data_IF_203232415746
#
_entry.id   IF_203232415746
#
_cell.length_a   1.000
_cell.length_b   1.000
_cell.length_c   1.000
_cell.angle_alpha   90.00
_cell.angle_beta   90.00
_cell.angle_gamma   90.00
#
_symmetry.space_group_name_H-M   'P 1'
#
loop_
_entity.id
_entity.type
_entity.pdbx_description
1 polymer ?
#
# COMPACT_ATOMS: atom_id res chain seq x y z
N UNK A 1 -13.63 -4.48 1.14
CA UNK A 1 -12.53 -4.11 0.25
C UNK A 1 -11.55 -4.57 -0.06
N UNK A 2 -10.86 -4.83 -1.50
CA UNK A 2 -9.69 -6.19 -2.02
C UNK A 2 -8.50 -4.93 -1.90
N UNK A 3 -7.67 -5.43 -0.58
CA UNK A 3 -6.48 -5.12 -0.50
C UNK A 3 -4.73 -6.07 -0.75
N UNK A 4 -4.22 -5.15 -1.28
CA UNK A 4 -2.55 -5.38 -1.81
C UNK A 4 -1.65 -4.59 -0.97
N UNK A 5 -1.07 -5.43 -0.33
CA UNK A 5 0.61 -5.16 -0.04
C UNK A 5 1.72 -5.69 -0.95
N UNK A 6 2.36 -4.22 -1.23
CA UNK A 6 4.09 -4.35 -1.19
C UNK A 6 4.81 -3.96 -0.78
N UNK A 7 5.73 -4.76 -0.17
CA UNK A 7 6.58 -4.30 0.68
C UNK A 7 6.38 -5.81 2.21
N UNK A 8 7.57 -6.56 2.36
CA UNK A 8 7.03 -8.10 3.17
C UNK A 8 7.87 -7.10 4.57
N UNK A 9 8.12 -5.88 4.84
CA UNK A 9 8.56 -6.00 6.13
C UNK A 9 7.65 -5.90 7.17
N UNK A 10 7.61 -5.89 8.30
CA UNK A 10 7.46 -5.51 9.98
C UNK A 10 5.93 -4.83 10.31
N UNK A 11 6.12 -3.89 9.30
CA UNK A 11 4.72 -2.98 8.67
C UNK A 11 3.86 -3.56 7.78
N UNK A 12 4.33 -3.90 7.08
CA UNK A 12 3.40 -5.14 5.88
C UNK A 12 2.69 -6.06 6.31
N UNK A 13 3.68 -7.03 6.97
CA UNK A 13 3.30 -8.29 7.73
C UNK A 13 2.43 -7.73 8.99
N UNK A 14 2.56 -6.91 9.64
CA UNK A 14 1.38 -6.74 10.34
C UNK A 14 -0.04 -6.61 10.11
N UNK A 15 0.03 -5.64 9.00
CA UNK A 15 -1.53 -4.91 8.64
C UNK A 15 -1.61 -6.25 7.30
N UNK A 16 -1.08 -6.84 7.28
CA UNK A 16 -1.47 -8.11 5.95
C UNK A 16 -2.40 -9.01 7.08
N UNK A 17 -1.60 -8.77 8.54
CA UNK A 17 -1.93 -9.94 9.55
C UNK A 17 -3.19 -9.80 9.59
N UNK A 18 -3.85 -8.37 10.16
CA UNK A 18 -5.28 -7.76 10.09
C UNK A 18 -6.30 -7.53 9.65
N UNK A 19 -5.40 -7.56 7.98
CA UNK A 19 -6.48 -7.38 6.46
C UNK A 19 -6.25 -8.67 6.19
N UNK A 20 -6.55 -9.75 7.01
CA UNK A 20 -6.28 -11.12 6.17
C UNK A 20 -7.74 -11.57 5.10
N UNK A 21 -8.53 -11.17 5.45
CA UNK A 21 -10.16 -11.53 5.25
C UNK A 21 -10.55 -10.11 3.81
N UNK A 22 -9.61 -9.39 3.46
CA UNK A 22 -9.79 -8.09 2.51
C UNK A 22 -8.41 -8.50 1.39
N UNK A 23 -7.47 -8.93 2.20
CA UNK A 23 -5.78 -9.27 1.35
C UNK A 23 -6.06 -10.64 0.09
N UNK A 24 -5.35 -9.63 -0.96
CA UNK A 24 -5.66 -9.89 -2.06
C UNK A 24 -4.31 -10.69 -2.48
N UNK A 25 -2.89 -10.37 -1.80
CA UNK A 25 -1.74 -10.68 -2.28
C UNK A 25 -0.58 -9.69 -1.08
N UNK A 26 0.80 -10.34 -1.08
CA UNK A 26 1.85 -9.68 -0.52
C UNK A 26 3.08 -9.91 -1.38
N UNK A 27 3.73 -8.77 -1.66
CA UNK A 27 4.97 -9.43 -2.49
C UNK A 27 6.16 -8.49 -1.62
N UNK A 28 7.22 -8.59 -1.87
CA UNK A 28 8.28 -8.15 -1.62
C UNK A 28 9.13 -7.92 -2.88
N UNK A 29 10.75 -7.37 -2.35
CA UNK A 29 11.83 -6.98 -3.46
C UNK A 29 12.06 -8.35 -3.90
N UNK A 30 11.84 -9.81 -3.06
CA UNK A 30 12.69 -10.92 -4.23
C UNK A 30 11.15 -11.75 -4.29
N UNK A 31 11.50 -12.37 -5.35
CA UNK A 31 10.74 -13.47 -5.37
C UNK A 31 10.35 -14.62 -4.17
N UNK A 32 11.79 -15.13 -3.92
CA UNK A 32 11.29 -15.74 -2.79
C UNK A 32 10.96 -15.57 -1.63
N UNK A 33 11.34 -14.51 -1.52
CA UNK A 33 10.57 -13.93 -0.10
C UNK A 33 8.81 -13.53 -0.59
N UNK A 34 8.47 -13.06 -1.22
CA UNK A 34 7.12 -13.12 -1.73
C UNK A 34 6.10 -14.36 -2.19
N UNK A 35 7.18 -15.22 -2.08
CA UNK A 35 6.51 -17.34 -2.24
C UNK A 35 6.12 -17.52 -0.71
N UNK A 36 7.25 -17.08 0.17
CA UNK A 36 7.22 -16.92 1.68
C UNK A 36 6.05 -16.64 2.53
N UNK A 37 6.03 -15.40 1.65
CA UNK A 37 4.97 -14.35 2.45
C UNK A 37 3.87 -15.16 1.72
N UNK A 38 2.99 -15.43 0.84
CA UNK A 38 2.19 -15.67 0.21
C UNK A 38 1.91 -17.14 0.66
N UNK A 39 2.74 -18.49 0.84
CA UNK A 39 2.78 -19.17 2.11
C UNK A 39 1.95 -18.73 3.44
N UNK A 40 2.78 -17.52 4.11
CA UNK A 40 2.19 -17.96 5.25
C UNK A 40 1.03 -17.50 5.26
N UNK A 41 0.05 -16.43 4.41
CA UNK A 41 -0.93 -15.91 4.16
C UNK A 41 -1.65 -16.58 3.82
N UNK A 42 -1.81 -17.95 3.28
CA UNK A 42 -2.50 -18.66 2.68
C UNK A 42 -2.72 -18.23 1.38
N UNK A 43 -1.85 -17.68 0.36
CA UNK A 43 -2.12 -16.98 -0.80
C UNK A 43 -1.46 -17.02 -1.75
N UNK A 44 -2.02 -17.47 -3.08
CA UNK A 44 -1.27 -17.59 -4.52
C UNK A 44 -0.20 -16.16 -4.81
N UNK A 45 0.14 -16.88 -5.12
CA UNK A 45 2.07 -15.64 -5.44
C UNK A 45 1.24 -15.29 -6.15
N UNK A 46 2.21 -13.56 -6.62
CA UNK A 46 1.78 -12.94 -7.58
C UNK A 46 2.96 -12.06 -7.29
N UNK A 47 2.97 -11.38 -8.56
CA UNK A 47 3.79 -10.14 -9.36
C UNK A 47 3.26 -8.60 -8.53
N UNK A 48 4.28 -8.07 -8.69
CA UNK A 48 3.05 -6.38 -8.26
C UNK A 48 2.22 -6.13 -9.42
N UNK A 49 2.08 -6.50 -10.63
CA UNK A 49 1.32 -6.27 -12.06
C UNK A 49 0.15 -7.13 -11.46
N UNK A 50 0.23 -8.19 -11.17
CA UNK A 50 -0.97 -9.02 -10.90
C UNK A 50 -1.38 -8.65 -9.87
N UNK A 51 -1.10 -8.30 -8.40
CA UNK A 51 -1.43 -7.87 -7.53
C UNK A 51 -1.79 -6.46 -7.65
N UNK A 52 -1.79 -5.09 -8.43
CA UNK A 52 -2.61 -4.19 -9.07
C UNK A 52 -3.94 -4.78 -9.61
N UNK A 53 -3.86 -5.63 -9.94
CA UNK A 53 -5.31 -6.17 -11.12
C UNK A 53 -5.98 -6.90 -10.13
N UNK A 54 -5.59 -7.47 -8.98
CA UNK A 54 -6.27 -7.98 -8.03
C UNK A 54 -7.03 -7.21 -6.83
N UNK A 55 -6.28 -5.94 -6.72
CA UNK A 55 -7.10 -5.44 -5.65
C UNK A 55 -7.31 -3.82 -5.55
N UNK A 56 -7.93 -3.07 -4.81
CA UNK A 56 -8.60 -1.96 -5.37
C UNK A 56 -7.68 -0.82 -4.67
N UNK A 57 -6.99 -1.20 -3.39
CA UNK A 57 -6.21 -0.25 -2.32
C UNK A 57 -4.80 -1.01 -2.21
N UNK A 58 -4.05 -0.68 -2.67
CA UNK A 58 -2.43 -0.77 -2.83
C UNK A 58 -1.63 -0.21 -1.63
N UNK A 59 -1.18 -1.14 -0.36
CA UNK A 59 -0.16 -0.66 0.76
C UNK A 59 1.08 -0.82 0.67
N UNK A 60 1.74 0.64 0.04
CA UNK A 60 3.37 0.41 -0.46
C UNK A 60 4.01 1.04 1.42
N UNK A 61 4.22 -0.35 1.85
CA UNK A 61 5.22 -0.56 3.12
C UNK A 61 6.52 -1.00 3.10
N UNK A 62 7.17 -0.17 2.01
CA UNK A 62 9.04 -0.46 1.58
C UNK A 62 9.05 0.68 2.34
N UNK A 63 10.56 0.98 2.68
CA UNK A 63 10.97 1.73 2.96
C UNK A 63 11.19 3.22 2.58
N UNK A 64 11.25 3.86 2.92
CA UNK A 64 10.72 5.61 2.96
C UNK A 64 11.63 5.67 1.37
N UNK A 65 12.89 5.63 1.45
CA UNK A 65 13.78 6.08 0.34
C UNK A 65 13.19 5.30 -0.86
N UNK A 66 12.59 4.26 -0.78
CA UNK A 66 12.16 3.21 -1.92
C UNK A 66 10.46 3.55 -2.29
N UNK A 67 9.95 4.34 -2.01
CA UNK A 67 8.51 4.70 -2.45
C UNK A 67 8.66 5.35 -3.49
N UNK A 68 8.94 6.26 -4.21
CA UNK A 68 9.27 6.75 -5.27
C UNK A 68 9.50 5.83 -6.44
N UNK A 69 11.03 4.86 -6.12
CA UNK A 69 11.12 3.84 -6.95
C UNK A 69 10.29 2.92 -7.22
N UNK A 70 9.80 2.76 -6.33
CA UNK A 70 8.79 1.20 -6.62
C UNK A 70 7.22 1.68 -7.15
N UNK A 71 7.15 3.29 -6.45
CA UNK A 71 5.63 3.87 -7.91
C UNK A 71 6.31 3.75 -9.01
N UNK A 72 7.61 4.43 -9.37
CA UNK A 72 7.70 4.58 -10.81
C UNK A 72 8.33 2.65 -11.49
N UNK A 73 8.53 1.84 -10.82
CA UNK A 73 8.57 0.33 -10.88
C UNK A 73 7.46 0.24 -11.41
N UNK A 74 5.81 0.55 -10.41
CA UNK A 74 4.46 -0.35 -10.52
C UNK A 74 3.57 0.30 -11.64
N UNK A 75 4.41 1.49 -12.53
CA UNK A 75 4.11 2.50 -13.62
C UNK A 75 4.47 1.34 -14.49
N UNK A 76 5.56 1.16 -14.75
CA UNK A 76 6.45 0.38 -15.85
C UNK A 76 5.86 -1.32 -16.00
N UNK A 77 5.67 -1.88 -14.69
CA UNK A 77 5.40 -3.21 -14.74
C UNK A 77 3.73 -3.41 -15.32
N UNK A 78 3.03 -2.21 -14.78
CA UNK A 78 1.55 -2.78 -15.28
C UNK A 78 1.44 -1.82 -16.49
N UNK A 79 2.20 -1.49 -17.37
CA UNK A 79 2.11 -1.01 -18.79
C UNK A 79 2.64 -2.08 -19.56
N UNK A 80 3.65 -2.44 -19.10
CA UNK A 80 4.28 -4.03 -19.47
C UNK A 80 3.27 -5.47 -19.63
N UNK A 81 2.50 -5.34 -18.64
CA UNK A 81 1.71 -6.02 -18.22
C UNK A 81 0.12 -6.41 -18.80
N UNK A 82 -0.48 -4.65 -19.05
CA UNK A 82 -0.97 -4.64 -20.28
C UNK A 82 -0.56 -4.61 -21.86
N UNK A 83 0.50 -4.44 -22.03
CA UNK A 83 0.72 -5.21 -23.46
C UNK A 83 0.88 -6.23 -23.84
N UNK A 84 1.10 -6.96 -22.64
CA UNK A 84 1.02 -8.58 -22.91
C UNK A 84 -0.48 -9.22 -23.28
N UNK A 85 -1.45 -8.96 -22.93
CA UNK A 85 -2.53 -9.45 -22.66
C UNK A 85 -3.29 -9.02 -24.20
N UNK A 86 -3.70 -10.24 -24.60
CA UNK A 86 -4.32 -10.13 -26.00
C UNK A 86 -5.92 -8.91 -26.50
N UNK A 87 -6.14 -9.03 -25.24
CA UNK A 87 -7.55 -8.09 -25.29
C UNK A 87 -7.81 -6.64 -25.03
N UNK A 88 -6.42 -6.32 -25.13
CA UNK A 88 -5.97 -4.89 -25.03
C UNK A 88 -6.41 -3.99 -24.35
N UNK A 89 -5.93 -4.63 -22.72
CA UNK A 89 -6.20 -4.68 -21.31
C UNK A 89 -6.48 -2.49 -20.96
N UNK A 90 -7.51 -2.79 -20.28
CA UNK A 90 -7.66 -1.48 -19.69
C UNK A 90 -6.28 -0.68 -18.92
N UNK A 91 -5.93 0.36 -18.59
CA UNK A 91 -5.10 0.75 -17.98
C UNK A 91 -5.43 0.54 -16.25
N UNK A 92 -4.72 -0.28 -16.10
CA UNK A 92 -4.88 -0.85 -14.25
C UNK A 92 -4.35 -0.12 -13.38
N UNK A 93 -3.73 0.71 -13.59
CA UNK A 93 -3.59 2.03 -12.62
C UNK A 93 -4.79 2.80 -12.65
N UNK A 94 -5.73 3.38 -13.01
CA UNK A 94 -6.89 4.29 -12.97
C UNK A 94 -7.68 3.94 -12.46
N UNK A 95 -7.89 4.91 -10.93
CA UNK A 95 -8.91 5.04 -10.71
C UNK A 95 -8.74 3.41 -8.94
N UNK A 96 -7.59 2.61 -8.99
CA UNK A 96 -6.57 2.12 -8.07
C UNK A 96 -6.29 3.24 -6.79
N UNK A 97 -5.98 3.20 -5.73
CA UNK A 97 -5.88 3.87 -4.37
C UNK A 97 -4.53 3.24 -4.19
N UNK A 98 -2.92 3.97 -3.46
CA UNK A 98 -1.94 3.48 -3.48
C UNK A 98 -1.73 4.26 -1.96
N UNK A 99 -1.30 4.09 -0.91
CA UNK A 99 -1.85 4.58 0.11
C UNK A 99 -0.03 4.30 0.86
N UNK A 100 1.13 5.08 0.83
CA UNK A 100 2.01 5.09 1.38
C UNK A 100 2.12 4.56 2.66
N UNK A 101 2.74 3.76 3.48
CA UNK A 101 2.91 4.29 5.29
C UNK A 101 4.37 4.85 6.02
N UNK A 102 4.71 5.86 4.91
CA UNK A 102 5.59 6.87 6.01
C UNK A 102 4.91 7.86 6.74
N UNK A 103 5.70 7.94 7.64
CA UNK A 103 5.41 9.45 8.49
C UNK A 103 6.27 10.85 7.92
N UNK A 104 7.58 10.54 7.34
CA UNK A 104 8.15 11.69 6.82
C UNK A 104 8.17 11.89 5.46
N UNK A 105 7.79 10.97 4.48
CA UNK A 105 7.58 11.17 2.81
C UNK A 105 6.18 11.96 3.05
N UNK A 106 6.35 12.61 1.96
CA UNK A 106 5.35 13.39 0.82
C UNK A 106 4.36 12.77 0.34
N UNK A 107 4.06 13.09 -0.50
CA UNK A 107 2.46 12.14 -1.56
C UNK A 107 3.45 12.37 -2.88
N UNK A 108 3.99 13.14 -3.18
CA UNK A 108 5.08 13.62 -4.52
C UNK A 108 5.64 12.12 -4.64
N UNK A 109 5.84 11.83 -3.43
CA UNK A 109 6.56 10.20 -4.14
C UNK A 109 5.85 9.25 -4.87
N UNK A 110 4.56 9.45 -4.65
CA UNK A 110 3.58 9.00 -5.58
C UNK A 110 2.82 9.82 -6.90
N UNK A 111 3.79 10.73 -7.01
CA UNK A 111 3.20 11.17 -8.31
C UNK A 111 3.20 10.50 -9.63
N UNK A 112 4.13 9.76 -9.71
CA UNK A 112 4.00 9.02 -11.18
C UNK A 112 2.82 7.65 -11.51
N UNK A 113 2.14 7.48 -10.24
CA UNK A 113 0.73 6.45 -9.92
C UNK A 113 -0.42 7.38 -10.53
N UNK A 114 -0.16 8.77 -9.38
CA UNK A 114 -1.53 9.97 -9.39
C UNK A 114 -1.60 10.31 -11.27
N UNK A 115 0.08 10.46 -11.75
CA UNK A 115 -0.04 10.94 -13.43
C UNK A 115 -1.37 9.83 -14.63
N UNK A 116 -0.77 8.75 -14.12
CA UNK A 116 -1.83 7.15 -14.44
C UNK A 116 -3.32 7.16 -14.27
N UNK A 117 -3.92 8.18 -13.41
CA UNK A 117 -5.00 8.44 -12.69
C UNK A 117 -4.81 7.77 -11.63
N UNK A 118 -4.36 7.17 -10.68
CA UNK A 118 -4.53 6.27 -9.75
C UNK A 118 -4.70 7.75 -8.71
N UNK A 119 -5.25 7.02 -7.26
CA UNK A 119 -5.81 7.90 -6.41
C UNK A 119 -4.77 7.81 -5.36
N UNK A 120 -3.76 8.86 -4.70
CA UNK A 120 -2.72 8.78 -3.72
C UNK A 120 -3.16 9.12 -2.66
N UNK A 121 -2.26 8.59 -1.42
CA UNK A 121 -2.67 8.96 -0.25
C UNK A 121 -1.79 8.26 0.68
N UNK A 122 -1.84 8.66 1.67
CA UNK A 122 -0.64 8.00 3.06
C UNK A 122 -1.62 7.40 4.03
N UNK A 123 -0.71 6.32 4.78
CA UNK A 123 -1.86 5.89 5.87
C UNK A 123 -0.93 5.31 7.36
N UNK A 124 -0.14 6.08 8.06
CA UNK A 124 0.77 6.04 9.58
C UNK A 124 0.48 6.00 10.22
N UNK A 125 0.62 4.53 10.71
CA UNK A 125 0.72 4.25 12.22
C UNK A 125 1.79 4.83 13.21
N UNK A 126 1.16 5.41 13.78
CA UNK A 126 1.99 6.17 15.06
C UNK A 126 2.58 4.83 16.32
N UNK A 127 3.31 4.05 15.71
CA UNK A 127 3.56 2.67 16.49
C UNK A 127 5.03 1.94 15.62
N UNK A 128 5.63 1.91 16.66
CA UNK A 128 7.40 1.04 16.38
C UNK A 128 6.75 -0.53 16.50
N UNK A 129 7.25 -0.34 15.41
CA UNK A 129 7.05 -2.34 14.63
C UNK A 129 8.74 -2.75 15.26
N UNK A 130 8.50 -3.71 16.09
CA UNK A 130 10.08 -4.36 16.75
C UNK A 130 9.57 -5.60 16.37
N UNK A 131 8.90 -5.99 15.57
CA UNK A 131 8.67 -7.89 14.68
C UNK A 131 7.62 -8.76 15.52
N UNK A 132 7.33 -9.93 15.21
CA UNK A 132 6.17 -10.14 16.14
C UNK A 132 4.42 -9.70 15.85
N UNK A 133 3.52 -10.14 16.75
CA UNK A 133 2.34 -9.19 16.07
C UNK A 133 2.51 -7.92 16.76
N UNK A 134 2.59 -6.92 16.41
CA UNK A 134 2.20 -5.31 16.87
C UNK A 134 0.77 -5.26 16.86
N UNK A 135 0.61 -4.78 18.07
CA UNK A 135 -0.73 -4.45 18.87
C UNK A 135 -1.52 -2.99 17.77
N UNK A 136 -2.01 -3.17 16.66
CA UNK A 136 -3.01 -1.91 16.86
C UNK A 136 -3.93 -1.45 16.98
N UNK A 137 -4.91 -2.05 18.04
CA UNK A 137 -6.03 -0.99 18.56
C UNK A 137 -5.54 -0.80 19.63
N UNK A 138 -6.14 0.97 18.89
CA UNK A 138 -5.74 2.35 19.89
C UNK A 138 -4.78 3.02 19.51
N UNK A 139 -3.83 2.26 18.46
CA UNK A 139 -3.02 2.83 17.49
C UNK A 139 -3.48 4.51 16.97
N UNK A 140 -3.20 5.76 17.26
CA UNK A 140 -3.26 6.81 16.20
C UNK A 140 -2.62 6.89 14.65
N UNK A 141 -3.37 6.87 14.63
CA UNK A 141 -3.15 6.11 12.43
C UNK A 141 -3.29 8.35 11.59
N UNK A 142 -2.18 8.63 11.43
CA UNK A 142 -2.07 9.78 10.17
C UNK A 142 -2.20 9.47 9.06
N UNK A 143 -3.37 10.41 8.32
CA UNK A 143 -3.36 10.21 7.03
C UNK A 143 -3.79 11.61 6.12
N UNK A 144 -3.35 11.33 5.00
CA UNK A 144 -3.13 12.36 3.88
C UNK A 144 -3.55 12.09 2.08
N UNK A 145 -3.94 12.46 1.59
CA UNK A 145 -4.31 12.15 0.20
C UNK A 145 -5.76 12.72 0.09
N UNK A 146 -6.03 12.69 -1.52
CA UNK A 146 -7.05 12.96 -2.10
C UNK A 146 -8.40 12.37 -1.40
N UNK A 147 -9.61 12.52 -1.71
CA UNK A 147 -11.04 12.12 -1.22
C UNK A 147 -11.20 10.56 -0.86
N UNK A 148 -10.22 9.74 -2.21
CA UNK A 148 -10.83 8.41 -2.35
C UNK A 148 -9.80 7.78 -1.64
N UNK A 149 -8.15 8.34 -1.16
CA UNK A 149 -7.61 7.95 -0.44
C UNK A 149 -7.52 8.03 0.74
N UNK A 150 -8.09 9.29 1.20
CA UNK A 150 -8.53 9.52 2.71
C UNK A 150 -9.76 8.54 3.36
N UNK A 151 -10.71 8.53 2.20
CA UNK A 151 -11.63 7.19 2.63
C UNK A 151 -11.46 5.98 2.84
N UNK A 152 -10.53 4.90 2.00
CA UNK A 152 -10.01 4.07 2.43
C UNK A 152 -8.72 3.76 3.21
N UNK A 153 -8.08 4.67 3.53
CA UNK A 153 -7.20 5.05 4.86
C UNK A 153 -8.04 5.07 6.24
N UNK A 154 -9.33 5.68 6.30
CA UNK A 154 -9.82 5.82 7.30
C UNK A 154 -10.31 4.41 7.42
N UNK A 155 -10.78 4.02 6.57
CA UNK A 155 -11.59 2.45 6.64
C UNK A 155 -10.75 1.32 7.20
N UNK A 156 -9.46 1.24 6.46
CA UNK A 156 -8.45 0.50 6.71
C UNK A 156 -8.01 0.44 8.82
N UNK A 157 -7.82 1.59 8.63
CA UNK A 157 -7.24 2.75 10.13
C UNK A 157 -8.53 2.03 11.38
N UNK A 158 -10.00 1.99 10.75
CA UNK A 158 -11.07 1.79 11.83
C UNK A 158 -10.94 0.16 11.59
N UNK A 159 -10.94 -0.74 10.78
CA UNK A 159 -11.00 -1.86 10.38
C UNK A 159 -9.57 -2.61 10.99
N UNK A 160 -8.41 -2.22 11.40
CA UNK A 160 -7.76 -3.10 12.45
C UNK A 160 -7.74 -2.22 13.72
N UNK A 161 -8.70 -1.49 14.33
CA UNK A 161 -8.87 -0.73 15.50
C UNK A 161 -8.48 0.54 15.92
N UNK A 162 -7.36 1.06 14.79
CA UNK A 162 -6.75 2.28 14.97
C UNK A 162 -8.08 3.57 15.25
N UNK A 163 -6.94 4.55 15.62
CA UNK A 163 -7.99 6.28 15.25
C UNK A 163 -7.63 7.25 14.36
N UNK A 164 -8.10 7.35 13.11
CA UNK A 164 -7.28 7.90 11.83
C UNK A 164 -8.03 9.55 12.54
N UNK A 165 -6.70 10.14 12.01
CA UNK A 165 -6.37 11.43 11.89
C UNK A 165 -6.10 11.94 10.70
N UNK A 166 -6.18 13.25 10.13
CA UNK A 166 -6.03 13.73 8.72
C UNK A 166 -4.84 14.79 9.51
N UNK A 167 -3.45 14.63 8.94
CA UNK A 167 -2.31 15.37 8.91
C UNK A 167 -2.74 15.85 7.25
N UNK A 168 -2.86 17.56 7.33
CA UNK A 168 -2.20 18.59 6.29
C UNK A 168 -1.18 18.48 6.19
N UNK A 169 -0.77 18.41 4.95
CA UNK A 169 0.55 18.64 4.09
C UNK A 169 1.80 19.67 5.09
N UNK A 170 1.20 20.80 4.83
CA UNK A 170 2.16 21.73 5.41
C UNK A 170 2.61 21.45 6.87
N UNK A 171 1.54 20.23 7.92
CA UNK A 171 2.50 19.81 9.46
C UNK A 171 2.91 18.90 9.44
N UNK A 172 3.36 17.94 8.14
CA UNK A 172 4.36 16.90 8.39
C UNK A 172 5.58 16.96 8.85
N UNK A 173 6.19 17.98 8.70
CA UNK A 173 7.48 18.25 9.43
C UNK A 173 7.34 18.69 10.62
N UNK A 174 6.54 18.95 11.93
CA UNK A 174 6.09 19.30 12.65
C UNK A 174 5.55 18.21 13.89
N UNK A 175 5.20 17.02 12.78
CA UNK A 175 4.29 15.81 13.36
C UNK A 175 5.69 14.76 13.38
N UNK A 176 6.69 14.78 12.90
CA UNK A 176 7.62 13.45 13.41
C UNK A 176 8.82 14.15 14.02
#
# INVERSE_FOLDING_TARGET
MRIGVIGGGKVGCCLAGYLKQDLQGITASSEAHSLQLAERFGLKPCTNAELVQRADVLLLTVPDRLIGVVAEQLVRECGDFVATQADGGKHTLKGKIFLHCSGSMGLEALAPLQQEGAHVGSLHPLQSFAGGATELAGVYMAMDGDEAACAAAQQIATTVGGHPFQVPAAERAAYH
#
